data_IF_580698712535
#
_entry.id   IF_580698712535
#
_cell.length_a   1.000
_cell.length_b   1.000
_cell.length_c   1.000
_cell.angle_alpha   90.00
_cell.angle_beta   90.00
_cell.angle_gamma   90.00
#
_symmetry.space_group_name_H-M   'P 1'
#
loop_
_entity.id
_entity.type
_entity.pdbx_description
1 polymer ?
#
# COMPACT_ATOMS: atom_id res chain seq x y z
N UNK A 1 11.89 60.84 -59.79
CA UNK A 1 10.15 60.63 -59.33
C UNK A 1 9.94 59.08 -59.53
N UNK A 2 10.16 58.06 -58.85
CA UNK A 2 9.00 57.89 -57.90
C UNK A 2 9.33 57.08 -56.38
N UNK A 3 8.58 57.55 -55.30
CA UNK A 3 9.20 57.65 -53.99
C UNK A 3 9.25 56.43 -53.23
N UNK A 4 10.09 56.33 -52.76
CA UNK A 4 9.82 55.77 -51.34
C UNK A 4 9.19 55.91 -50.16
N UNK A 5 8.08 55.29 -49.98
CA UNK A 5 7.52 55.20 -49.27
C UNK A 5 7.82 54.03 -48.20
N UNK A 6 8.75 54.30 -46.55
CA UNK A 6 8.20 54.85 -45.28
C UNK A 6 7.38 53.79 -44.98
N UNK A 7 7.75 52.19 -43.95
CA UNK A 7 7.92 52.80 -42.37
C UNK A 7 6.16 52.40 -42.36
N UNK A 8 6.11 51.39 -41.69
CA UNK A 8 5.31 51.53 -40.47
C UNK A 8 5.93 49.50 -39.90
N UNK A 9 6.37 49.91 -38.65
CA UNK A 9 6.47 48.78 -37.65
C UNK A 9 5.41 48.87 -36.39
N UNK A 10 4.28 48.71 -36.61
CA UNK A 10 3.44 48.52 -34.85
C UNK A 10 2.29 47.65 -35.43
N UNK A 11 2.19 46.72 -34.67
CA UNK A 11 1.13 45.76 -33.97
C UNK A 11 1.32 44.62 -34.84
N UNK A 12 2.08 43.79 -34.41
CA UNK A 12 1.39 42.23 -34.21
C UNK A 12 2.16 42.04 -32.42
N UNK A 13 1.88 42.16 -31.67
CA UNK A 13 0.59 41.65 -31.00
C UNK A 13 1.15 40.34 -30.33
N UNK A 14 1.90 40.16 -29.06
CA UNK A 14 1.96 38.59 -28.62
C UNK A 14 0.93 38.17 -27.99
N UNK A 15 1.05 37.13 -28.55
CA UNK A 15 -0.08 35.97 -28.66
C UNK A 15 0.51 34.99 -27.82
N UNK A 16 0.37 34.75 -26.33
CA UNK A 16 0.02 34.01 -25.37
C UNK A 16 1.39 32.81 -25.24
N UNK A 17 1.66 33.32 -24.35
CA UNK A 17 2.56 31.78 -23.58
C UNK A 17 1.88 31.70 -21.81
N UNK A 18 0.21 31.72 -22.23
CA UNK A 18 -0.50 31.22 -20.99
C UNK A 18 -0.79 30.08 -20.82
N UNK A 19 -0.86 29.26 -22.23
CA UNK A 19 -1.27 27.62 -22.24
C UNK A 19 -0.62 26.67 -21.95
N UNK A 20 0.54 26.79 -21.23
CA UNK A 20 1.43 25.77 -21.12
C UNK A 20 1.41 25.00 -19.25
N UNK A 21 1.09 26.41 -18.62
CA UNK A 21 1.34 26.01 -17.22
C UNK A 21 -0.07 25.21 -16.59
N UNK A 22 -1.19 25.37 -17.24
CA UNK A 22 -2.58 24.16 -17.16
C UNK A 22 -2.34 22.96 -17.46
N UNK A 23 -1.61 22.93 -18.23
CA UNK A 23 -1.53 21.01 -18.64
C UNK A 23 -0.14 20.30 -17.83
N UNK A 24 0.65 21.45 -17.43
CA UNK A 24 1.71 20.86 -16.63
C UNK A 24 1.11 20.22 -15.27
N UNK A 25 0.14 21.14 -14.54
CA UNK A 25 -0.28 20.64 -13.31
C UNK A 25 -1.65 19.83 -13.37
N UNK A 26 -2.06 19.71 -14.62
CA UNK A 26 -3.20 18.54 -14.83
C UNK A 26 -2.77 17.48 -14.81
N UNK A 27 -1.37 17.38 -15.71
CA UNK A 27 -0.52 16.07 -15.57
C UNK A 27 -0.10 15.26 -14.33
N UNK A 28 0.79 16.49 -13.42
CA UNK A 28 1.01 16.12 -11.94
C UNK A 28 0.01 15.50 -10.90
N UNK A 29 -1.38 16.47 -11.23
CA UNK A 29 -2.58 16.03 -10.13
C UNK A 29 -2.64 14.71 -10.72
N UNK A 30 -2.75 14.12 -11.58
CA UNK A 30 -3.26 12.92 -12.20
C UNK A 30 -2.43 11.99 -12.09
N UNK A 31 -0.88 11.96 -11.99
CA UNK A 31 0.07 11.13 -11.61
C UNK A 31 -0.54 11.41 -10.41
N UNK A 32 -0.45 12.54 -9.69
CA UNK A 32 -0.48 12.39 -8.28
C UNK A 32 -1.53 11.61 -7.53
N UNK A 33 -2.58 11.20 -8.05
CA UNK A 33 -3.83 11.00 -7.65
C UNK A 33 -3.66 9.34 -7.96
N UNK A 34 -2.86 8.87 -9.00
CA UNK A 34 -2.29 7.52 -9.14
C UNK A 34 -1.93 6.82 -8.52
N UNK A 35 -0.68 7.58 -7.96
CA UNK A 35 0.07 6.92 -7.13
C UNK A 35 -0.57 6.96 -5.40
N UNK A 36 -1.34 7.95 -5.42
CA UNK A 36 -2.09 7.76 -4.34
C UNK A 36 -2.70 6.56 -3.82
N UNK A 37 -3.23 6.50 -5.40
CA UNK A 37 -4.65 5.49 -5.41
C UNK A 37 -3.93 4.11 -5.73
N UNK A 38 -2.69 4.07 -5.96
CA UNK A 38 -1.87 2.81 -5.61
C UNK A 38 -1.37 2.40 -4.80
N UNK A 39 -0.48 3.41 -3.71
CA UNK A 39 0.18 3.51 -2.18
C UNK A 39 -1.14 2.78 -1.39
N UNK A 40 -2.32 3.68 -1.31
CA UNK A 40 -3.44 3.28 -0.37
C UNK A 40 -3.79 1.84 -0.47
N UNK A 41 -3.49 1.04 -2.04
CA UNK A 41 -3.76 -0.23 -2.51
C UNK A 41 -2.99 -1.39 -1.65
N UNK A 42 -1.94 -0.99 -2.08
CA UNK A 42 -1.05 -1.57 -1.53
C UNK A 42 0.07 -1.42 -0.02
N UNK A 43 -0.35 -0.77 0.60
CA UNK A 43 -0.52 0.04 2.34
C UNK A 43 -1.49 -0.86 2.95
N UNK A 44 -2.55 -0.93 2.34
CA UNK A 44 -4.04 -1.44 2.69
C UNK A 44 -3.51 -3.07 2.80
N UNK A 45 -3.12 -3.52 1.70
CA UNK A 45 -2.78 -4.97 1.73
C UNK A 45 -1.37 -5.44 2.73
N UNK A 46 -0.68 -4.59 2.50
CA UNK A 46 0.72 -4.64 3.26
C UNK A 46 0.59 -4.91 4.66
N UNK A 47 -0.44 -3.65 5.35
CA UNK A 47 -0.86 -3.70 6.46
C UNK A 47 -1.40 -4.81 7.18
N UNK A 48 -2.29 -5.99 6.72
CA UNK A 48 -3.33 -6.64 6.74
C UNK A 48 -2.41 -7.73 6.74
N UNK A 49 -1.34 -8.06 5.77
CA UNK A 49 -0.41 -9.39 5.47
C UNK A 49 0.79 -8.90 6.87
N UNK A 50 0.98 -7.85 7.53
CA UNK A 50 1.79 -7.91 8.46
C UNK A 50 0.88 -8.49 9.63
N UNK A 51 -0.11 -8.07 9.89
CA UNK A 51 -1.36 -8.22 10.91
C UNK A 51 -1.68 -9.86 10.80
N UNK A 52 -1.94 -10.31 10.18
CA UNK A 52 -1.39 -11.87 9.53
C UNK A 52 -0.70 -12.18 10.08
N UNK A 53 0.31 -11.66 9.60
CA UNK A 53 2.02 -12.67 10.15
C UNK A 53 1.85 -12.28 11.45
N UNK A 54 2.10 -11.42 11.98
CA UNK A 54 1.81 -11.02 13.40
C UNK A 54 1.30 -12.04 14.42
N UNK A 55 -0.23 -12.31 14.22
CA UNK A 55 -1.72 -12.78 14.92
C UNK A 55 -0.44 -14.45 14.64
N UNK A 56 -0.18 -15.01 13.40
CA UNK A 56 0.26 -16.37 13.57
C UNK A 56 1.25 -16.68 14.17
N UNK A 57 2.22 -15.51 14.36
CA UNK A 57 3.10 -15.83 15.09
C UNK A 57 3.04 -16.06 16.50
N UNK A 58 2.17 -14.89 16.74
CA UNK A 58 1.56 -14.97 18.38
C UNK A 58 1.08 -16.37 18.72
N UNK A 59 0.19 -17.14 17.63
CA UNK A 59 -0.86 -18.12 17.65
C UNK A 59 0.07 -19.40 17.94
N UNK A 60 1.55 -19.62 17.53
CA UNK A 60 2.36 -20.38 17.14
C UNK A 60 3.04 -20.39 18.70
N UNK A 61 3.30 -18.86 19.35
CA UNK A 61 4.08 -18.91 20.16
C UNK A 61 2.70 -19.49 21.54
N UNK A 62 1.63 -19.00 21.58
CA UNK A 62 0.53 -20.20 22.59
C UNK A 62 0.75 -21.22 22.51
N UNK A 63 0.81 -22.10 21.57
CA UNK A 63 0.54 -23.31 20.86
C UNK A 63 1.85 -24.30 21.25
N UNK A 64 2.63 -23.68 21.27
CA UNK A 64 4.20 -24.31 21.82
C UNK A 64 4.15 -23.91 23.51
N UNK A 65 3.51 -22.76 23.86
CA UNK A 65 3.60 -22.61 25.04
C UNK A 65 2.50 -23.68 25.94
N UNK A 66 1.34 -23.72 25.62
CA UNK A 66 0.64 -24.76 26.02
C UNK A 66 1.18 -26.52 25.72
N UNK A 67 1.53 -26.66 24.82
CA UNK A 67 2.52 -27.72 24.17
C UNK A 67 3.43 -28.14 25.31
N UNK A 68 4.19 -27.32 25.78
CA UNK A 68 5.54 -27.11 26.55
C UNK A 68 4.85 -27.44 28.22
N UNK A 69 3.41 -26.63 28.35
CA UNK A 69 2.72 -26.73 29.79
C UNK A 69 2.66 -28.35 30.11
N UNK A 70 2.02 -28.84 28.81
CA UNK A 70 1.22 -30.25 28.77
C UNK A 70 2.25 -31.21 29.08
N UNK A 71 3.22 -31.24 28.21
CA UNK A 71 4.62 -31.98 28.53
C UNK A 71 5.20 -32.38 29.71
N UNK A 72 4.96 -30.52 30.60
CA UNK A 72 5.47 -30.85 31.82
C UNK A 72 4.47 -31.02 33.27
N UNK A 73 3.14 -31.31 32.86
CA UNK A 73 2.15 -32.03 33.62
C UNK A 73 1.50 -30.49 34.02
N UNK A 74 1.87 -29.49 33.99
CA UNK A 74 1.40 -27.80 34.56
C UNK A 74 0.76 -27.68 33.59
N UNK A 75 0.05 -27.82 32.42
CA UNK A 75 -1.02 -27.64 31.39
C UNK A 75 -1.91 -28.84 31.08
N UNK A 76 -3.13 -28.33 30.78
CA UNK A 76 -3.95 -29.08 29.84
C UNK A 76 -4.11 -29.42 28.51
N UNK A 77 -4.19 -30.65 28.36
CA UNK A 77 -4.49 -30.99 26.81
C UNK A 77 -5.59 -30.03 25.81
N UNK A 78 -6.43 -30.00 26.54
CA UNK A 78 -7.40 -29.37 25.93
C UNK A 78 -6.93 -27.79 25.36
N UNK A 79 -5.52 -27.08 26.43
CA UNK A 79 -5.52 -25.86 26.60
C UNK A 79 -4.46 -26.06 24.57
N UNK A 80 -3.78 -26.99 24.33
CA UNK A 80 -3.24 -27.19 23.50
C UNK A 80 -3.74 -27.61 22.46
N UNK A 81 -5.10 -28.37 22.18
CA UNK A 81 -6.09 -28.38 21.17
C UNK A 81 -6.77 -27.22 20.87
N UNK A 82 -7.28 -26.08 22.22
CA UNK A 82 -7.76 -24.79 21.53
C UNK A 82 -7.08 -24.49 21.03
N UNK A 83 -5.45 -23.84 21.44
CA UNK A 83 -4.63 -22.79 20.62
C UNK A 83 -4.39 -23.96 19.05
N UNK A 84 -4.31 -25.09 18.94
CA UNK A 84 -4.47 -25.50 17.64
C UNK A 84 -5.60 -25.33 16.74
N UNK A 85 -6.66 -25.45 17.11
CA UNK A 85 -8.26 -24.96 16.40
C UNK A 85 -7.39 -23.88 16.23
N UNK A 86 -7.35 -22.47 16.99
CA UNK A 86 -7.34 -21.33 16.57
C UNK A 86 -6.15 -20.86 15.55
N UNK A 87 -5.03 -21.74 15.40
CA UNK A 87 -4.03 -21.99 14.33
C UNK A 87 -4.37 -21.97 12.76
N UNK A 88 -5.23 -23.33 13.26
CA UNK A 88 -6.03 -23.96 11.81
C UNK A 88 -7.09 -22.49 10.96
N UNK A 89 -7.78 -22.10 12.24
CA UNK A 89 -9.13 -21.08 12.18
C UNK A 89 -8.02 -20.13 10.99
N UNK A 90 -6.73 -19.88 11.87
CA UNK A 90 -6.04 -18.43 11.20
C UNK A 90 -5.48 -18.70 9.94
N UNK A 91 -5.01 -20.31 9.70
CA UNK A 91 -4.62 -20.73 8.10
C UNK A 91 -5.36 -21.12 7.28
N UNK A 92 -6.63 -21.18 7.90
CA UNK A 92 -7.66 -21.47 7.02
C UNK A 92 -8.31 -19.45 6.54
N UNK A 93 -8.26 -18.46 7.21
CA UNK A 93 -8.97 -17.48 6.91
C UNK A 93 -7.43 -16.36 6.28
N UNK A 94 -6.23 -17.04 6.56
CA UNK A 94 -5.24 -15.72 6.01
C UNK A 94 -4.01 -16.99 4.93
N UNK A 95 -4.18 -17.93 5.46
CA UNK A 95 -2.86 -18.56 4.39
C UNK A 95 -1.79 -19.42 5.57
N UNK A 96 -0.96 -20.17 5.03
CA UNK A 96 0.06 -20.44 5.96
C UNK A 96 1.82 -19.65 6.04
N UNK A 97 1.41 -19.06 5.30
CA UNK A 97 2.54 -17.73 4.73
C UNK A 97 3.35 -17.34 5.86
N UNK A 98 3.07 -17.06 7.17
CA UNK A 98 3.44 -17.08 8.40
C UNK A 98 4.78 -18.32 8.77
N UNK A 99 4.17 -19.41 8.54
CA UNK A 99 4.91 -20.70 8.80
C UNK A 99 6.48 -20.52 8.00
N UNK A 100 6.26 -19.84 7.24
CA UNK A 100 7.57 -20.03 6.08
C UNK A 100 8.54 -19.16 6.06
N UNK A 101 8.32 -18.15 7.12
CA UNK A 101 9.23 -17.08 7.23
C UNK A 101 10.25 -17.27 7.88
#
# INVERSE_FOLDING_TARGET
MTERELQDPVARSTVETDHDEGIAMAGFLDRAKEQAQRGLTQGKQKLDDVQAQRAGGDLLKSLGAAYYAERRGSGSPQATQQALQALESHIATHGDGFLRA
#
